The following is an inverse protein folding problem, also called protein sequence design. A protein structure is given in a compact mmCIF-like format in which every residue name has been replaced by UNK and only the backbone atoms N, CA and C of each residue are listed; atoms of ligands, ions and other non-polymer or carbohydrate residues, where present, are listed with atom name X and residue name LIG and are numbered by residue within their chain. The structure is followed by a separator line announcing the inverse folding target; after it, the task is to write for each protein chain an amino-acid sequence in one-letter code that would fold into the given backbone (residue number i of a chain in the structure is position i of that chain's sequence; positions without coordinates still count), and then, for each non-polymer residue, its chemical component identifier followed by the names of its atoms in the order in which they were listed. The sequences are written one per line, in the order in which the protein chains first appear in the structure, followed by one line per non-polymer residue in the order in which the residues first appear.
data_IF_054859225306
#
_entry.id   IF_054859225306
#
_cell.length_a   1.000
_cell.length_b   1.000
_cell.length_c   1.000
_cell.angle_alpha   90.00
_cell.angle_beta   90.00
_cell.angle_gamma   90.00
#
_symmetry.space_group_name_H-M   'P 1'
#
loop_
_entity.id
_entity.type
_entity.pdbx_description
1 polymer ?
#
# COMPACT_ATOMS: atom_id res chain seq x y z
N UNK A 1 -12.92 3.20 20.16
CA UNK A 1 -11.80 2.14 19.46
C UNK A 1 -10.30 3.62 19.12
N UNK A 2 -10.66 4.09 18.19
CA UNK A 2 -9.55 5.57 17.82
C UNK A 2 -8.97 5.57 18.54
N UNK A 3 -9.93 6.55 19.92
CA UNK A 3 -8.96 7.17 20.54
C UNK A 3 -7.82 6.40 22.05
N UNK A 4 -7.86 5.11 21.60
CA UNK A 4 -7.08 4.40 22.42
C UNK A 4 -6.25 4.58 21.68
N UNK A 5 -5.89 4.16 20.60
CA UNK A 5 -5.43 3.88 19.09
C UNK A 5 -4.34 5.63 19.21
N UNK A 6 -4.87 6.37 19.00
CA UNK A 6 -4.15 7.53 19.09
C UNK A 6 -3.50 8.09 20.14
N UNK A 7 -4.12 7.69 21.42
CA UNK A 7 -3.66 7.88 22.76
C UNK A 7 -2.23 6.81 22.90
N UNK A 8 -1.95 5.93 22.22
CA UNK A 8 -1.31 5.05 22.09
C UNK A 8 -0.06 5.59 21.07
N UNK A 9 -0.49 5.45 20.08
CA UNK A 9 0.39 6.34 18.60
C UNK A 9 0.66 8.53 19.14
N UNK A 10 0.54 8.45 20.24
CA UNK A 10 0.46 9.98 20.18
C UNK A 10 1.66 11.18 19.38
N UNK A 11 2.84 10.12 19.67
CA UNK A 11 3.79 10.86 18.57
C UNK A 11 3.56 10.63 17.54
N UNK A 12 2.81 9.58 16.77
CA UNK A 12 3.03 9.97 15.54
C UNK A 12 1.41 10.63 14.53
N UNK A 13 0.91 11.35 15.92
CA UNK A 13 -0.68 12.30 15.57
C UNK A 13 0.04 13.48 14.59
N UNK A 14 -0.65 14.52 14.14
CA UNK A 14 -0.44 15.44 13.38
C UNK A 14 -0.12 16.71 14.34
N UNK A 15 -0.34 16.37 15.64
CA UNK A 15 -0.33 17.42 16.57
C UNK A 15 1.36 17.37 17.12
N UNK A 16 1.83 15.99 16.83
CA UNK A 16 3.05 15.79 17.56
C UNK A 16 4.45 15.57 16.40
N UNK A 17 3.74 15.49 15.53
CA UNK A 17 4.78 15.08 14.25
C UNK A 17 5.00 16.21 13.43
N UNK A 18 6.05 16.44 13.24
CA UNK A 18 6.73 17.63 12.04
C UNK A 18 6.14 17.48 10.65
N UNK A 19 5.61 18.58 10.55
CA UNK A 19 4.99 18.75 9.52
C UNK A 19 5.36 18.28 8.18
N UNK A 20 6.82 18.64 7.80
CA UNK A 20 7.43 17.89 6.71
C UNK A 20 7.81 16.63 6.88
N UNK A 21 7.96 15.82 7.73
CA UNK A 21 7.47 13.97 7.60
C UNK A 21 6.43 14.08 6.83
N UNK A 22 5.10 14.81 6.90
CA UNK A 22 4.16 14.39 6.91
C UNK A 22 3.82 14.75 4.69
N UNK A 23 5.01 15.54 4.35
CA UNK A 23 5.23 15.72 2.66
C UNK A 23 5.25 14.46 2.23
N UNK A 24 5.60 14.26 0.94
CA UNK A 24 6.30 13.23 -0.47
C UNK A 24 7.49 13.77 0.13
N UNK A 25 7.98 12.35 -0.35
CA UNK A 25 9.85 12.52 -0.54
C UNK A 25 9.34 13.65 -1.96
N UNK A 26 10.57 14.51 -1.87
CA UNK A 26 11.11 14.98 -3.05
C UNK A 26 11.00 13.99 -4.13
N UNK A 27 11.66 12.97 -4.27
CA UNK A 27 11.58 12.11 -5.28
C UNK A 27 10.43 11.45 -6.33
N UNK A 28 9.16 11.40 -4.88
CA UNK A 28 7.66 10.84 -5.52
C UNK A 28 7.47 12.66 -5.73
N UNK A 29 7.09 13.76 -5.44
CA UNK A 29 6.70 14.60 -5.24
C UNK A 29 7.09 15.22 -6.85
N UNK A 30 8.34 14.90 -7.63
CA UNK A 30 8.91 15.56 -8.79
C UNK A 30 7.88 14.59 -9.74
N UNK A 31 7.47 13.58 -9.67
CA UNK A 31 6.75 12.70 -10.35
C UNK A 31 4.95 12.72 -10.51
N UNK A 32 4.88 13.85 -9.81
CA UNK A 32 3.34 14.29 -9.70
C UNK A 32 3.71 15.70 -10.59
N UNK A 33 2.61 15.76 -11.62
CA UNK A 33 1.98 14.88 -12.44
C UNK A 33 3.39 14.12 -13.35
N UNK A 34 2.62 12.75 -13.74
CA UNK A 34 1.80 12.50 -14.16
C UNK A 34 0.99 11.11 -12.99
N UNK A 35 2.08 11.52 -12.12
CA UNK A 35 1.18 10.24 -10.99
C UNK A 35 0.26 11.31 -9.84
N UNK A 36 -0.63 10.59 -9.78
CA UNK A 36 -1.61 10.97 -8.71
C UNK A 36 -1.88 11.06 -6.93
N UNK A 37 -1.89 11.92 -6.36
CA UNK A 37 -1.67 11.69 -4.74
C UNK A 37 -3.18 11.59 -4.50
N UNK A 38 -3.54 10.50 -3.60
CA UNK A 38 -4.83 9.84 -2.77
C UNK A 38 -4.33 10.02 -1.45
N UNK A 39 -4.58 10.89 -0.51
CA UNK A 39 -4.69 10.84 0.46
C UNK A 39 -5.95 10.27 1.24
N UNK A 40 -5.63 9.09 2.23
CA UNK A 40 -6.26 8.10 3.07
C UNK A 40 -6.80 8.31 4.38
N UNK A 41 -7.84 8.14 4.79
CA UNK A 41 -7.90 8.10 5.95
C UNK A 41 -8.51 7.07 7.28
N UNK A 42 -8.06 5.93 6.33
CA UNK A 42 -8.17 4.20 6.82
C UNK A 42 -6.75 3.54 6.48
N UNK A 43 -6.73 2.33 6.80
CA UNK A 43 -6.15 1.68 6.17
C UNK A 43 -5.86 1.17 4.94
N UNK A 44 -6.99 0.44 4.77
CA UNK A 44 -7.55 0.49 2.94
C UNK A 44 -7.18 2.18 1.93
N UNK A 45 -6.11 1.92 1.10
CA UNK A 45 -6.48 2.74 -0.18
C UNK A 45 -7.87 2.83 -1.20
N UNK A 46 -8.77 1.97 -0.87
CA UNK A 46 -9.91 1.60 -1.48
C UNK A 46 -11.17 1.91 -0.57
N UNK A 47 -10.73 2.27 0.77
CA UNK A 47 -11.66 3.17 1.50
C UNK A 47 -12.09 4.67 0.93
N UNK A 48 -11.14 5.17 0.41
CA UNK A 48 -11.37 6.44 -0.39
C UNK A 48 -12.07 6.04 -1.75
N UNK A 49 -13.05 6.72 -2.40
CA UNK A 49 -13.75 6.46 -3.45
C UNK A 49 -13.36 7.00 -4.48
N UNK A 50 -12.49 7.99 -4.58
CA UNK A 50 -11.59 8.36 -5.72
C UNK A 50 -10.13 7.61 -6.45
N UNK A 51 -9.87 6.95 -5.77
CA UNK A 51 -8.92 5.79 -5.75
C UNK A 51 -9.74 4.82 -6.73
N UNK A 52 -10.90 4.14 -6.67
CA UNK A 52 -11.47 3.28 -7.76
C UNK A 52 -11.63 3.61 -8.60
N UNK A 53 -12.15 5.01 -8.21
CA UNK A 53 -12.71 5.88 -9.60
C UNK A 53 -11.68 6.25 -11.02
N UNK A 54 -10.35 6.51 -9.97
CA UNK A 54 -9.54 6.65 -10.84
C UNK A 54 -8.60 5.60 -11.01
N UNK A 55 -8.63 4.58 -11.07
CA UNK A 55 -8.06 3.28 -11.35
C UNK A 55 -9.04 2.56 -13.11
N UNK A 56 -10.61 3.04 -12.48
CA UNK A 56 -11.22 2.56 -13.65
C UNK A 56 -11.06 3.61 -14.86
N UNK A 57 -10.57 4.66 -14.72
CA UNK A 57 -10.45 5.41 -15.68
C UNK A 57 -9.21 5.59 -16.65
N UNK A 58 -7.90 5.02 -15.69
CA UNK A 58 -6.78 4.15 -15.81
C UNK A 58 -7.18 3.45 -16.92
N UNK A 59 -7.91 2.89 -16.94
CA UNK A 59 -8.33 1.03 -17.75
C UNK A 59 -7.50 0.19 -16.36
N UNK A 60 -7.06 0.05 -15.74
CA UNK A 60 -6.03 -0.63 -14.77
C UNK A 60 -6.57 -2.03 -14.85
N UNK A 61 -5.80 -2.76 -15.44
CA UNK A 61 -6.30 -4.72 -15.30
C UNK A 61 -5.78 -5.17 -13.93
N UNK A 62 -4.53 -4.49 -13.41
CA UNK A 62 -4.04 -5.29 -12.47
C UNK A 62 -2.73 -4.10 -11.06
N UNK A 63 -2.67 -4.92 -10.29
CA UNK A 63 -2.16 -3.57 -9.41
C UNK A 63 -0.73 -3.87 -8.87
N UNK A 64 -0.05 -3.25 -9.25
CA UNK A 64 1.50 -3.60 -8.33
C UNK A 64 1.40 -2.60 -7.12
N UNK A 65 1.54 -3.20 -6.08
CA UNK A 65 1.66 -3.17 -4.50
C UNK A 65 2.58 -2.53 -4.18
N UNK A 66 3.10 -1.38 -3.61
CA UNK A 66 4.52 -1.57 -2.79
C UNK A 66 4.54 -0.18 -1.65
N UNK A 67 4.91 -0.50 -0.80
CA UNK A 67 5.25 0.82 0.24
C UNK A 67 4.94 -0.06 1.82
N UNK A 68 4.67 0.77 2.76
CA UNK A 68 4.25 0.55 4.13
C UNK A 68 2.72 0.80 4.87
N UNK A 69 2.90 -0.02 5.77
CA UNK A 69 2.96 -1.37 6.42
C UNK A 69 2.24 -2.45 5.93
N UNK A 70 3.58 -3.39 5.54
CA UNK A 70 3.36 -4.96 5.22
C UNK A 70 1.65 -5.19 5.46
N UNK A 71 2.00 -5.56 7.32
CA UNK A 71 0.74 -6.72 8.06
C UNK A 71 -0.42 -5.10 8.25
N UNK A 72 -0.13 -3.93 7.87
CA UNK A 72 -1.56 -3.19 8.10
C UNK A 72 -2.02 -2.49 7.12
N UNK A 73 -1.62 -1.53 6.36
CA UNK A 73 -2.26 -0.53 5.42
C UNK A 73 -2.11 -1.35 3.76
N UNK A 74 -0.76 -1.80 3.52
CA UNK A 74 -0.58 -2.73 2.71
C UNK A 74 -1.63 -4.13 2.15
N UNK A 75 -1.49 -4.66 3.37
CA UNK A 75 -2.66 -5.87 3.87
C UNK A 75 -3.92 -5.61 3.38
N UNK A 76 -4.49 -4.83 4.26
CA UNK A 76 -5.99 -3.55 3.79
C UNK A 76 -5.81 -3.38 2.36
N UNK A 77 -5.44 -2.85 1.95
CA UNK A 77 -5.19 -2.46 0.63
C UNK A 77 -5.13 -3.51 -0.61
N UNK A 78 -4.47 -4.38 -0.44
CA UNK A 78 -4.32 -6.21 -1.08
C UNK A 78 -5.49 -6.63 -0.98
N UNK A 79 -6.28 -6.81 0.29
CA UNK A 79 -7.51 -7.73 0.35
C UNK A 79 -8.34 -6.80 -0.57
N UNK A 80 -8.33 -5.46 0.01
CA UNK A 80 -10.00 -5.09 -1.04
C UNK A 80 -9.36 -4.99 -2.28
N UNK A 81 -8.26 -4.94 -3.52
CA UNK A 81 -8.41 -4.86 -4.45
C UNK A 81 -8.82 -6.38 -4.53
N UNK A 82 -8.16 -7.91 -4.51
CA UNK A 82 -8.45 -8.52 -4.25
C UNK A 82 -10.58 -8.98 -4.65
N UNK A 83 -10.79 -7.94 -3.07
CA UNK A 83 -12.35 -8.41 -3.41
C UNK A 83 -13.28 -7.73 -4.44
N UNK A 84 -12.49 -6.91 -5.10
CA UNK A 84 -12.63 -5.62 -6.50
C UNK A 84 -12.70 -6.43 -7.65
N UNK A 85 -11.79 -7.60 -7.68
CA UNK A 85 -11.44 -8.42 -8.97
C UNK A 85 -10.18 -7.92 -9.44
N UNK A 86 -9.44 -7.08 -8.77
CA UNK A 86 -7.75 -6.52 -9.20
C UNK A 86 -7.13 -8.35 -8.94
N UNK A 87 -6.15 -8.54 -9.36
CA UNK A 87 -4.97 -9.60 -9.74
C UNK A 87 -3.88 -8.97 -8.60
N UNK A 88 -3.30 -9.09 -8.07
CA UNK A 88 -2.11 -8.44 -7.25
C UNK A 88 -0.76 -8.62 -7.37
N UNK A 89 -0.01 -8.04 -7.71
CA UNK A 89 1.41 -7.86 -7.79
C UNK A 89 1.90 -7.50 -5.97
N UNK A 90 1.95 -7.99 -5.35
CA UNK A 90 2.72 -7.46 -4.45
C UNK A 90 4.30 -7.65 -4.29
N UNK A 91 5.49 -6.31 -4.50
CA UNK A 91 6.54 -5.98 -5.06
C UNK A 91 7.37 -6.47 -3.54
N UNK A 92 7.95 -7.53 -2.94
CA UNK A 92 8.72 -7.99 -1.87
C UNK A 92 9.93 -7.25 -1.38
N UNK A 93 10.70 -7.09 -2.20
CA UNK A 93 11.88 -5.81 -2.30
C UNK A 93 11.66 -4.45 -1.72
N UNK A 94 9.91 -4.06 -2.02
CA UNK A 94 9.45 -2.88 -1.83
C UNK A 94 8.55 -2.77 -0.84
N UNK A 95 8.14 -3.52 -0.23
CA UNK A 95 7.09 -3.43 0.97
C UNK A 95 7.85 -3.66 2.41
N UNK A 96 7.65 -3.15 3.32
CA UNK A 96 7.79 -3.15 4.74
C UNK A 96 7.16 -3.08 5.53
N UNK A 97 7.95 -3.08 7.13
CA UNK A 97 6.53 -3.07 8.64
C UNK A 97 7.37 -2.47 9.36
N UNK A 98 7.33 -1.54 10.49
CA UNK A 98 7.70 -1.89 11.76
C UNK A 98 7.95 -3.20 12.43
N UNK A 99 6.86 -4.14 12.04
CA UNK A 99 7.25 -5.56 12.66
C UNK A 99 7.63 -6.33 11.59
N UNK A 100 9.20 -6.85 12.24
CA UNK A 100 9.46 -7.95 11.17
C UNK A 100 8.55 -9.20 11.05
N UNK A 101 8.31 -9.87 12.19
CA UNK A 101 7.31 -10.59 12.58
C UNK A 101 5.87 -10.80 11.65
N UNK A 102 5.41 -9.71 11.84
CA UNK A 102 4.19 -9.49 10.93
C UNK A 102 4.57 -8.89 9.47
N UNK A 103 5.58 -8.67 9.03
CA UNK A 103 5.86 -8.75 7.96
C UNK A 103 6.17 -10.49 7.07
N UNK A 104 6.95 -10.77 8.20
CA UNK A 104 6.79 -12.29 7.87
C UNK A 104 6.39 -12.82 7.39
N UNK A 105 5.65 -13.34 8.28
CA UNK A 105 3.62 -13.61 8.76
C UNK A 105 2.81 -13.87 7.60
N UNK A 106 3.21 -12.26 6.96
CA UNK A 106 2.26 -11.47 5.64
C UNK A 106 2.70 -12.25 4.56
N UNK A 107 4.08 -12.00 4.23
CA UNK A 107 4.54 -12.28 3.27
C UNK A 107 4.75 -14.21 2.70
N UNK A 108 4.41 -15.36 4.24
CA UNK A 108 3.98 -16.48 3.85
C UNK A 108 2.54 -16.71 3.83
N UNK A 109 2.11 -15.68 4.33
CA UNK A 109 0.56 -16.31 3.96
C UNK A 109 0.29 -15.44 2.55
N UNK A 110 0.93 -14.72 1.66
CA UNK A 110 0.79 -14.58 0.60
C UNK A 110 1.07 -15.86 -0.59
N UNK A 111 2.12 -16.55 -0.10
CA UNK A 111 2.88 -17.11 -1.16
C UNK A 111 2.45 -18.96 -0.41
N UNK A 112 1.36 -18.88 0.91
CA UNK A 112 0.75 -20.32 0.97
C UNK A 112 -1.20 -19.94 0.49
N UNK A 113 -2.03 -19.14 1.07
CA UNK A 113 -2.95 -18.39 0.89
C UNK A 113 -3.89 -18.22 -0.44
N UNK A 114 -3.04 -17.33 -0.50
CA UNK A 114 -3.54 -16.25 -1.53
C UNK A 114 -2.68 -16.57 -3.11
N UNK A 115 -2.76 -17.57 -3.60
CA UNK A 115 -1.59 -17.95 -4.47
C UNK A 115 -2.23 -17.69 -5.50
N UNK A 116 -3.46 -17.61 -5.67
CA UNK A 116 -4.53 -17.51 -7.04
C UNK A 116 -4.23 -16.18 -7.12
N UNK A 117 -4.87 -15.26 -6.46
CA UNK A 117 -4.87 -14.13 -6.40
C UNK A 117 -3.87 -12.54 -6.38
N UNK A 118 -2.78 -13.46 -5.75
CA UNK A 118 -1.57 -12.57 -5.19
C UNK A 118 -0.92 -12.95 -5.44
N UNK A 119 0.16 -12.21 -5.90
CA UNK A 119 1.82 -12.89 -7.27
C UNK A 119 2.91 -11.73 -6.02
N UNK A 120 3.86 -12.63 -6.03
CA UNK A 120 4.95 -11.41 -5.74
C UNK A 120 5.85 -11.77 -5.98
N UNK A 121 6.85 -10.43 -6.69
CA UNK A 121 7.97 -10.10 -7.45
C UNK A 121 8.77 -9.50 -6.87
N UNK A 122 10.25 -9.34 -7.53
CA UNK A 122 10.62 -8.13 -6.53
C UNK A 122 10.93 -6.98 -7.94
N UNK A 123 11.73 -5.94 -7.42
CA UNK A 123 11.76 -4.73 -8.44
C UNK A 123 11.82 -4.95 -10.00
N UNK A 124 12.92 -5.89 -10.07
CA UNK A 124 13.84 -6.48 -11.53
C UNK A 124 13.00 -6.57 -12.02
N UNK A 125 12.67 -7.86 -11.57
CA UNK A 125 11.40 -8.87 -12.42
C UNK A 125 10.78 -8.17 -13.10
N UNK A 126 10.09 -6.67 -12.15
CA UNK A 126 8.15 -6.11 -12.73
C UNK A 126 9.06 -5.27 -13.88
N UNK A 127 10.46 -4.81 -13.22
CA UNK A 127 10.59 -3.80 -14.45
C UNK A 127 11.11 -4.33 -15.69
N UNK A 128 11.86 -5.44 -15.66
CA UNK A 128 12.17 -6.29 -16.97
C UNK A 128 10.99 -7.12 -17.72
N UNK A 129 10.04 -6.94 -17.04
CA UNK A 129 8.55 -7.49 -18.02
C UNK A 129 7.69 -6.19 -18.19
N UNK A 130 8.09 -4.95 -17.70
CA UNK A 130 7.14 -3.84 -17.99
C UNK A 130 7.74 -3.35 -19.59
N UNK A 131 6.50 -3.22 -20.04
CA UNK A 131 6.63 -3.07 -21.88
C UNK A 131 6.00 -1.86 -22.05
#
# INVERSE_FOLDING_TARGET
MWQRYYTRWRIATRECLDPELLELMPQLSALCPPASVIDKTRYSGFAEPNLLAHLRECDADALIISGSETDVCVLATVLAAVDLGYPVIVVRDAICSSSDQGHDLLMRLYHTRYTEQIETADVETILAAWH
#
